data_IF_585750445455
#
_entry.id   IF_585750445455
#
_cell.length_a   1.000
_cell.length_b   1.000
_cell.length_c   1.000
_cell.angle_alpha   90.00
_cell.angle_beta   90.00
_cell.angle_gamma   90.00
#
_symmetry.space_group_name_H-M   'P 1'
#
loop_
_entity.id
_entity.type
_entity.pdbx_description
1 polymer ?
2 non-polymer ?
3 non-polymer ?
4 non-polymer ?
5 non-polymer ?
6 water ?
#
# COMPACT_ATOMS: atom_id res chain seq x y z
N UNK A 29 8.43 14.01 2.57
CA UNK A 29 7.61 12.76 2.56
C UNK A 29 8.01 11.89 3.76
N UNK A 30 7.04 11.62 4.66
CA UNK A 30 7.24 10.81 5.88
C UNK A 30 7.81 9.44 5.52
N UNK A 31 8.67 8.89 6.39
CA UNK A 31 9.35 7.59 6.23
C UNK A 31 8.34 6.55 5.72
N UNK A 32 8.69 5.86 4.64
CA UNK A 32 7.79 4.96 3.89
C UNK A 32 7.60 3.62 4.60
N UNK A 33 6.53 2.93 4.24
CA UNK A 33 6.42 1.45 4.44
C UNK A 33 7.56 0.80 3.65
N UNK A 34 8.13 -0.28 4.20
CA UNK A 34 9.36 -0.96 3.71
C UNK A 34 9.01 -2.31 3.05
N UNK A 35 7.81 -2.84 3.32
CA UNK A 35 7.34 -4.12 2.75
C UNK A 35 5.95 -3.91 2.13
N UNK A 36 5.66 -4.72 1.12
CA UNK A 36 4.30 -4.94 0.57
C UNK A 36 3.81 -6.29 1.10
N UNK A 37 2.59 -6.34 1.64
CA UNK A 37 2.10 -7.54 2.38
C UNK A 37 0.71 -7.88 1.86
N UNK A 38 0.38 -9.17 1.80
CA UNK A 38 -0.94 -9.63 1.32
C UNK A 38 -1.28 -10.93 2.07
N UNK A 39 -2.57 -11.09 2.41
CA UNK A 39 -3.11 -12.39 2.87
C UNK A 39 -3.41 -13.19 1.59
N UNK A 40 -2.66 -14.26 1.34
CA UNK A 40 -2.76 -15.06 0.08
C UNK A 40 -4.07 -15.87 0.09
N UNK A 41 -4.37 -16.53 -1.03
CA UNK A 41 -5.66 -17.22 -1.27
C UNK A 41 -5.78 -18.49 -0.42
N UNK A 42 -4.69 -18.96 0.21
CA UNK A 42 -4.77 -20.08 1.18
C UNK A 42 -4.58 -19.56 2.61
N UNK A 43 -4.75 -18.25 2.83
CA UNK A 43 -4.85 -17.66 4.17
C UNK A 43 -3.50 -17.46 4.84
N UNK A 44 -2.40 -17.60 4.10
CA UNK A 44 -1.04 -17.36 4.64
C UNK A 44 -0.58 -15.96 4.22
N UNK A 45 -0.15 -15.15 5.18
CA UNK A 45 0.42 -13.80 4.89
C UNK A 45 1.76 -14.01 4.18
N UNK A 46 1.99 -13.24 3.12
CA UNK A 46 3.31 -13.19 2.45
C UNK A 46 3.77 -11.73 2.43
N UNK A 47 5.03 -11.51 2.77
CA UNK A 47 5.65 -10.16 2.83
C UNK A 47 6.75 -10.10 1.76
N UNK A 48 6.87 -8.94 1.12
CA UNK A 48 7.86 -8.65 0.06
C UNK A 48 8.64 -7.41 0.46
N UNK A 49 9.97 -7.51 0.50
CA UNK A 49 10.85 -6.38 0.81
C UNK A 49 12.07 -6.40 -0.07
N UNK A 50 12.92 -5.38 0.08
CA UNK A 50 14.16 -5.23 -0.72
C UNK A 50 15.34 -5.52 0.21
N UNK A 51 16.20 -6.46 -0.19
CA UNK A 51 17.42 -6.82 0.56
C UNK A 51 18.52 -5.82 0.30
N UNK A 52 19.66 -5.98 0.98
CA UNK A 52 20.85 -5.11 0.83
C UNK A 52 21.45 -5.28 -0.57
N UNK A 53 21.05 -6.35 -1.31
CA UNK A 53 21.46 -6.63 -2.71
C UNK A 53 20.51 -5.97 -3.72
N UNK A 54 19.49 -5.25 -3.25
CA UNK A 54 18.47 -4.55 -4.08
C UNK A 54 17.63 -5.59 -4.84
N UNK A 55 17.69 -6.86 -4.44
CA UNK A 55 16.77 -7.91 -4.94
C UNK A 55 15.48 -7.87 -4.11
N UNK A 56 14.39 -8.37 -4.66
CA UNK A 56 13.12 -8.52 -3.89
C UNK A 56 13.15 -9.89 -3.22
N UNK A 57 12.91 -9.91 -1.91
CA UNK A 57 12.83 -11.13 -1.07
C UNK A 57 11.43 -11.24 -0.51
N UNK A 58 10.96 -12.47 -0.29
CA UNK A 58 9.63 -12.74 0.27
C UNK A 58 9.73 -13.78 1.40
N UNK A 59 8.74 -13.72 2.28
CA UNK A 59 8.64 -14.54 3.51
C UNK A 59 7.17 -14.83 3.69
N UNK A 60 6.81 -16.08 3.95
CA UNK A 60 5.39 -16.48 4.02
C UNK A 60 5.17 -17.25 5.32
N UNK A 61 4.01 -17.07 5.93
CA UNK A 61 3.56 -17.91 7.07
C UNK A 61 3.55 -19.37 6.61
N UNK A 62 4.00 -20.28 7.47
CA UNK A 62 3.96 -21.74 7.21
C UNK A 62 2.52 -22.22 7.34
N UNK A 63 1.71 -21.51 8.12
CA UNK A 63 0.33 -21.91 8.45
C UNK A 63 -0.57 -20.67 8.51
N UNK A 64 -1.86 -20.83 8.16
CA UNK A 64 -2.81 -19.72 8.14
C UNK A 64 -3.38 -19.41 9.53
N UNK A 65 -2.52 -18.95 10.45
CA UNK A 65 -2.91 -18.63 11.86
C UNK A 65 -2.01 -17.52 12.40
N UNK A 66 -2.55 -16.72 13.33
CA UNK A 66 -1.77 -15.74 14.12
C UNK A 66 -0.62 -16.49 14.80
N UNK A 67 0.58 -15.90 14.78
CA UNK A 67 1.76 -16.42 15.50
C UNK A 67 2.40 -17.63 14.82
N UNK A 68 2.03 -17.91 13.56
CA UNK A 68 2.62 -18.99 12.72
C UNK A 68 4.13 -18.77 12.61
N UNK A 69 4.90 -19.85 12.46
CA UNK A 69 6.31 -19.77 12.01
C UNK A 69 6.32 -19.26 10.57
N UNK A 70 7.49 -18.98 10.03
CA UNK A 70 7.67 -18.39 8.68
C UNK A 70 8.60 -19.28 7.86
N UNK A 71 8.47 -19.24 6.53
CA UNK A 71 9.36 -19.96 5.58
C UNK A 71 10.80 -19.48 5.75
N UNK A 72 10.97 -18.22 6.14
CA UNK A 72 12.25 -17.51 6.01
C UNK A 72 12.34 -16.84 4.66
N UNK A 73 13.35 -15.99 4.49
CA UNK A 73 13.48 -15.06 3.34
C UNK A 73 13.99 -15.82 2.11
N UNK A 74 13.28 -15.68 1.00
CA UNK A 74 13.59 -16.33 -0.31
C UNK A 74 13.66 -15.23 -1.37
N UNK A 75 14.74 -15.20 -2.16
CA UNK A 75 14.98 -14.14 -3.16
C UNK A 75 14.20 -14.42 -4.44
N UNK A 76 13.58 -13.38 -4.99
CA UNK A 76 13.02 -13.34 -6.37
C UNK A 76 14.03 -12.67 -7.31
N UNK A 77 15.23 -12.36 -6.81
CA UNK A 77 16.29 -11.68 -7.60
C UNK A 77 15.76 -10.31 -8.06
N UNK A 78 16.17 -9.86 -9.25
CA UNK A 78 15.92 -8.51 -9.75
C UNK A 78 16.85 -7.49 -9.12
N UNK A 79 16.78 -6.26 -9.63
CA UNK A 79 17.49 -5.07 -9.10
C UNK A 79 16.50 -3.91 -9.10
N UNK A 80 15.92 -3.59 -7.95
CA UNK A 80 14.80 -2.62 -7.85
C UNK A 80 15.31 -1.30 -7.27
N UNK A 81 14.65 -0.21 -7.66
CA UNK A 81 14.90 1.18 -7.24
C UNK A 81 13.56 1.82 -6.83
N UNK A 82 12.56 0.99 -6.49
CA UNK A 82 11.31 1.42 -5.81
C UNK A 82 10.97 0.42 -4.71
N UNK A 83 10.03 0.80 -3.84
CA UNK A 83 9.28 -0.18 -3.02
C UNK A 83 8.66 -1.19 -4.00
N UNK A 84 8.76 -2.51 -3.71
CA UNK A 84 8.05 -3.51 -4.50
C UNK A 84 6.62 -3.56 -4.00
N UNK A 85 5.67 -3.71 -4.92
CA UNK A 85 4.22 -3.76 -4.60
C UNK A 85 3.67 -5.09 -5.12
N UNK A 86 3.22 -5.93 -4.21
CA UNK A 86 2.55 -7.21 -4.58
C UNK A 86 1.07 -6.93 -4.74
N UNK A 87 0.43 -7.65 -5.66
CA UNK A 87 -1.05 -7.64 -5.81
C UNK A 87 -1.48 -9.07 -6.11
N UNK A 88 -2.66 -9.45 -5.60
CA UNK A 88 -3.22 -10.80 -5.88
C UNK A 88 -4.14 -10.69 -7.10
N UNK A 89 -3.78 -11.37 -8.17
CA UNK A 89 -4.63 -11.52 -9.37
C UNK A 89 -5.96 -12.16 -8.94
N UNK A 90 -7.01 -12.01 -9.75
CA UNK A 90 -8.36 -12.53 -9.40
C UNK A 90 -8.38 -14.06 -9.48
N UNK A 91 -7.34 -14.70 -10.04
CA UNK A 91 -7.15 -16.18 -10.04
C UNK A 91 -6.23 -16.62 -8.90
N UNK A 92 -5.87 -15.72 -7.97
CA UNK A 92 -5.07 -16.04 -6.78
C UNK A 92 -3.56 -15.94 -6.98
N UNK A 93 -3.07 -15.73 -8.20
CA UNK A 93 -1.61 -15.67 -8.47
C UNK A 93 -1.07 -14.31 -8.02
N UNK A 94 -0.05 -14.30 -7.17
CA UNK A 94 0.64 -13.06 -6.73
C UNK A 94 1.43 -12.49 -7.90
N UNK A 95 1.50 -11.17 -7.98
CA UNK A 95 2.29 -10.49 -9.02
C UNK A 95 2.96 -9.30 -8.33
N UNK A 96 4.28 -9.14 -8.52
CA UNK A 96 5.06 -8.06 -7.88
C UNK A 96 5.46 -7.06 -8.95
N UNK A 97 5.29 -5.77 -8.65
CA UNK A 97 5.62 -4.63 -9.53
C UNK A 97 6.70 -3.82 -8.82
N UNK A 98 7.73 -3.42 -9.55
CA UNK A 98 8.82 -2.60 -8.99
C UNK A 98 9.53 -1.86 -10.13
N UNK A 99 10.04 -0.67 -9.83
CA UNK A 99 10.94 0.04 -10.76
C UNK A 99 12.29 -0.69 -10.78
N UNK A 100 12.88 -0.83 -11.97
CA UNK A 100 14.20 -1.45 -12.15
C UNK A 100 15.31 -0.40 -12.17
N UNK A 101 16.57 -0.83 -12.24
CA UNK A 101 17.74 0.08 -12.28
C UNK A 101 17.72 0.90 -13.57
N UNK A 102 16.97 0.47 -14.59
CA UNK A 102 16.83 1.21 -15.88
C UNK A 102 15.64 2.18 -15.81
N UNK A 103 14.97 2.24 -14.64
CA UNK A 103 13.80 3.12 -14.35
C UNK A 103 12.57 2.69 -15.16
N UNK A 104 12.59 1.51 -15.76
CA UNK A 104 11.38 0.90 -16.35
C UNK A 104 10.58 0.25 -15.22
N UNK A 105 9.30 0.01 -15.47
CA UNK A 105 8.45 -0.82 -14.59
C UNK A 105 8.72 -2.28 -14.97
N UNK A 106 9.05 -3.10 -13.96
CA UNK A 106 9.22 -4.56 -14.10
C UNK A 106 8.14 -5.26 -13.30
N UNK A 107 7.83 -6.49 -13.68
CA UNK A 107 6.92 -7.35 -12.90
C UNK A 107 7.38 -8.81 -12.97
N UNK A 108 6.90 -9.58 -12.02
CA UNK A 108 7.19 -11.02 -11.86
C UNK A 108 5.93 -11.61 -11.22
N UNK A 109 5.56 -12.83 -11.59
CA UNK A 109 4.25 -13.40 -11.18
C UNK A 109 4.41 -14.89 -10.90
N UNK A 110 3.55 -15.40 -10.04
CA UNK A 110 3.38 -16.85 -9.80
C UNK A 110 2.76 -17.47 -11.06
N UNK A 111 3.27 -18.62 -11.49
CA UNK A 111 2.76 -19.32 -12.70
C UNK A 111 1.54 -20.15 -12.31
N UNK A 112 1.40 -20.45 -11.01
CA UNK A 112 0.21 -21.09 -10.40
C UNK A 112 -0.03 -20.49 -9.02
N UNK A 113 -1.29 -20.47 -8.59
CA UNK A 113 -1.71 -19.92 -7.29
C UNK A 113 -0.80 -20.47 -6.19
N UNK A 114 -0.04 -19.59 -5.54
CA UNK A 114 0.80 -19.86 -4.35
C UNK A 114 1.93 -20.86 -4.68
N UNK A 115 2.29 -20.99 -5.95
CA UNK A 115 3.35 -21.94 -6.40
C UNK A 115 4.57 -21.12 -6.84
N UNK A 116 5.26 -21.58 -7.91
CA UNK A 116 6.53 -21.02 -8.39
C UNK A 116 6.33 -19.68 -9.09
N UNK A 117 7.43 -18.99 -9.34
CA UNK A 117 7.44 -17.64 -9.96
C UNK A 117 8.00 -17.70 -11.38
N UNK A 118 7.51 -16.79 -12.21
CA UNK A 118 8.07 -16.44 -13.55
C UNK A 118 9.48 -15.86 -13.37
N UNK A 119 10.07 -15.48 -14.50
CA UNK A 119 11.22 -14.55 -14.55
C UNK A 119 10.67 -13.11 -14.53
N UNK A 120 11.49 -12.17 -14.07
CA UNK A 120 11.20 -10.71 -14.20
C UNK A 120 10.99 -10.38 -15.67
N UNK A 121 9.99 -9.56 -15.96
CA UNK A 121 9.70 -9.06 -17.33
C UNK A 121 9.52 -7.55 -17.24
N UNK A 122 10.04 -6.81 -18.22
CA UNK A 122 9.91 -5.35 -18.32
C UNK A 122 8.56 -4.99 -18.93
N UNK A 123 7.88 -4.01 -18.33
CA UNK A 123 6.69 -3.33 -18.91
C UNK A 123 7.10 -1.97 -19.48
N UNK A 124 8.40 -1.71 -19.55
CA UNK A 124 8.96 -0.48 -20.16
C UNK A 124 8.60 0.77 -19.37
N UNK A 125 8.53 1.90 -20.07
CA UNK A 125 8.34 3.23 -19.49
C UNK A 125 9.58 3.73 -18.78
N UNK A 126 9.50 4.96 -18.29
CA UNK A 126 10.51 5.61 -17.41
C UNK A 126 9.73 6.25 -16.26
N UNK A 127 9.83 5.68 -15.06
CA UNK A 127 8.95 6.07 -13.93
C UNK A 127 9.81 6.63 -12.80
N UNK A 128 9.20 7.50 -12.00
CA UNK A 128 9.87 8.36 -10.99
C UNK A 128 9.13 8.24 -9.66
N UNK A 129 8.30 7.21 -9.48
CA UNK A 129 7.59 6.90 -8.21
C UNK A 129 7.53 5.40 -7.98
N UNK A 130 7.14 5.01 -6.77
CA UNK A 130 6.67 3.63 -6.53
C UNK A 130 5.46 3.39 -7.42
N UNK A 131 5.25 2.14 -7.86
CA UNK A 131 4.00 1.79 -8.54
C UNK A 131 2.86 1.74 -7.52
N UNK A 132 1.65 2.08 -7.96
CA UNK A 132 0.39 1.85 -7.23
C UNK A 132 -0.43 0.89 -8.07
N UNK A 133 -0.98 -0.17 -7.46
CA UNK A 133 -1.55 -1.32 -8.19
C UNK A 133 -2.95 -1.59 -7.68
N UNK A 134 -3.91 -1.76 -8.59
CA UNK A 134 -5.26 -2.26 -8.24
C UNK A 134 -5.81 -3.05 -9.42
N UNK A 135 -6.83 -3.86 -9.18
CA UNK A 135 -7.47 -4.66 -10.25
C UNK A 135 -8.81 -4.02 -10.58
N UNK A 136 -9.11 -3.94 -11.87
CA UNK A 136 -10.42 -3.54 -12.41
C UNK A 136 -11.45 -4.65 -12.14
N UNK A 137 -12.73 -4.33 -12.29
CA UNK A 137 -13.87 -5.24 -12.03
C UNK A 137 -13.88 -6.39 -13.05
N UNK A 138 -13.12 -6.24 -14.15
CA UNK A 138 -12.97 -7.27 -15.22
C UNK A 138 -11.71 -8.10 -14.99
N UNK A 139 -11.05 -7.97 -13.85
CA UNK A 139 -9.87 -8.77 -13.46
C UNK A 139 -8.56 -8.29 -14.08
N UNK A 140 -8.58 -7.17 -14.80
CA UNK A 140 -7.38 -6.56 -15.44
C UNK A 140 -6.66 -5.67 -14.41
N UNK A 141 -5.43 -6.00 -14.07
CA UNK A 141 -4.58 -5.16 -13.18
C UNK A 141 -4.27 -3.85 -13.89
N UNK A 142 -4.34 -2.76 -13.14
CA UNK A 142 -3.99 -1.40 -13.58
C UNK A 142 -2.84 -0.93 -12.68
N UNK A 143 -1.73 -0.50 -13.27
CA UNK A 143 -0.54 -0.02 -12.52
C UNK A 143 -0.33 1.46 -12.83
N UNK A 144 -0.18 2.27 -11.78
CA UNK A 144 0.00 3.74 -11.84
C UNK A 144 1.40 4.08 -11.36
N UNK A 145 2.03 5.04 -12.02
CA UNK A 145 3.35 5.53 -11.60
C UNK A 145 3.55 6.93 -12.15
N UNK A 146 4.32 7.73 -11.43
CA UNK A 146 4.77 9.06 -11.92
C UNK A 146 5.73 8.85 -13.08
N UNK A 147 5.65 9.72 -14.08
CA UNK A 147 6.57 9.71 -15.24
C UNK A 147 7.68 10.73 -15.06
N UNK A 148 8.57 10.82 -16.05
CA UNK A 148 9.72 11.78 -16.04
C UNK A 148 9.18 13.20 -16.12
N UNK A 149 7.97 13.38 -16.67
CA UNK A 149 7.29 14.70 -16.77
C UNK A 149 6.54 15.01 -15.46
N UNK A 150 6.64 14.11 -14.47
CA UNK A 150 5.96 14.19 -13.14
C UNK A 150 4.44 14.09 -13.30
N UNK A 151 3.95 13.70 -14.47
CA UNK A 151 2.53 13.37 -14.69
C UNK A 151 2.25 11.97 -14.12
N UNK A 152 0.98 11.67 -13.87
CA UNK A 152 0.52 10.32 -13.50
C UNK A 152 0.30 9.53 -14.79
N UNK A 153 1.04 8.43 -14.95
CA UNK A 153 0.89 7.48 -16.08
C UNK A 153 0.30 6.16 -15.55
N UNK A 154 -0.27 5.36 -16.44
CA UNK A 154 -0.73 4.01 -16.07
C UNK A 154 -0.61 3.06 -17.26
N UNK A 155 -0.61 1.78 -16.94
CA UNK A 155 -0.52 0.66 -17.92
C UNK A 155 -1.34 -0.48 -17.32
N UNK A 156 -2.01 -1.28 -18.15
CA UNK A 156 -2.94 -2.31 -17.63
C UNK A 156 -2.83 -3.59 -18.46
N UNK A 157 -3.12 -4.72 -17.81
CA UNK A 157 -3.41 -6.03 -18.46
C UNK A 157 -4.55 -5.79 -19.48
N UNK A 158 -4.47 -6.41 -20.66
CA UNK A 158 -5.54 -6.28 -21.70
C UNK A 158 -6.53 -7.45 -21.56
N UNK A 159 -6.25 -8.40 -20.69
CA UNK A 159 -7.14 -9.54 -20.39
C UNK A 159 -7.06 -9.86 -18.89
N UNK A 160 -8.10 -10.46 -18.33
CA UNK A 160 -8.16 -10.79 -16.89
C UNK A 160 -6.86 -11.53 -16.51
N UNK A 161 -6.13 -11.01 -15.53
CA UNK A 161 -4.90 -11.60 -14.94
C UNK A 161 -3.96 -12.13 -16.05
N UNK A 162 -3.76 -11.35 -17.11
CA UNK A 162 -3.01 -11.82 -18.29
C UNK A 162 -2.44 -10.64 -19.08
N UNK A 163 -1.25 -10.83 -19.65
CA UNK A 163 -0.77 -10.02 -20.78
C UNK A 163 -1.55 -10.34 -22.04
N UNK A 164 -1.27 -9.66 -23.16
CA UNK A 164 -0.27 -8.60 -23.18
C UNK A 164 -0.79 -7.36 -22.46
N UNK A 165 0.12 -6.47 -22.06
CA UNK A 165 -0.20 -5.19 -21.39
C UNK A 165 -0.48 -4.12 -22.44
N UNK A 166 -1.22 -3.09 -22.02
CA UNK A 166 -1.57 -1.91 -22.84
C UNK A 166 -0.31 -1.08 -23.10
N UNK A 167 -0.44 -0.07 -23.94
CA UNK A 167 0.49 1.08 -24.01
C UNK A 167 0.45 1.81 -22.66
N UNK A 168 1.56 2.46 -22.30
CA UNK A 168 1.59 3.52 -21.26
C UNK A 168 0.72 4.69 -21.73
N UNK A 169 -0.10 5.24 -20.83
CA UNK A 169 -1.01 6.37 -21.13
C UNK A 169 -0.95 7.38 -19.98
N UNK A 170 -0.96 8.67 -20.32
CA UNK A 170 -0.84 9.78 -19.35
C UNK A 170 -2.22 10.20 -18.84
N UNK A 171 -2.32 10.41 -17.54
CA UNK A 171 -3.48 11.06 -16.88
C UNK A 171 -3.12 12.50 -16.50
N UNK A 172 -1.99 12.99 -17.01
CA UNK A 172 -1.55 14.40 -16.88
C UNK A 172 -1.33 14.69 -15.39
N UNK A 173 -1.47 15.97 -15.01
CA UNK A 173 -1.17 16.45 -13.66
C UNK A 173 0.32 16.55 -13.40
N UNK A 174 0.68 17.06 -12.23
CA UNK A 174 2.06 17.14 -11.71
C UNK A 174 1.99 16.72 -10.24
N UNK A 175 2.61 15.60 -9.88
CA UNK A 175 2.45 15.01 -8.53
C UNK A 175 3.83 14.92 -7.84
N UNK A 176 3.81 15.04 -6.52
CA UNK A 176 5.02 15.21 -5.66
C UNK A 176 5.03 14.16 -4.55
N UNK A 177 4.19 13.13 -4.66
CA UNK A 177 4.22 11.94 -3.77
C UNK A 177 4.09 10.69 -4.64
N UNK A 178 4.29 9.54 -4.03
CA UNK A 178 3.86 8.25 -4.64
C UNK A 178 2.34 8.31 -4.75
N UNK A 179 1.77 7.76 -5.84
CA UNK A 179 0.32 7.65 -5.98
C UNK A 179 -0.21 6.49 -5.13
N UNK A 180 -1.48 6.56 -4.76
CA UNK A 180 -2.23 5.46 -4.10
C UNK A 180 -3.55 5.26 -4.86
N UNK A 181 -3.98 4.01 -4.98
CA UNK A 181 -5.18 3.67 -5.78
C UNK A 181 -6.08 2.78 -4.95
N UNK A 182 -7.38 2.95 -5.12
CA UNK A 182 -8.40 2.05 -4.55
C UNK A 182 -9.60 2.03 -5.47
N UNK A 183 -10.34 0.93 -5.48
CA UNK A 183 -11.59 0.83 -6.26
C UNK A 183 -12.74 1.39 -5.42
N UNK A 184 -13.62 2.16 -6.05
CA UNK A 184 -14.89 2.63 -5.45
C UNK A 184 -15.85 1.44 -5.31
N UNK A 185 -16.91 1.59 -4.50
CA UNK A 185 -17.90 0.51 -4.27
C UNK A 185 -18.77 0.30 -5.51
N UNK A 186 -18.62 1.14 -6.53
CA UNK A 186 -19.31 0.96 -7.86
C UNK A 186 -18.30 0.51 -8.92
N UNK A 187 -17.09 0.09 -8.53
CA UNK A 187 -16.12 -0.54 -9.44
C UNK A 187 -15.23 0.46 -10.19
N UNK A 188 -15.31 1.75 -9.87
CA UNK A 188 -14.48 2.81 -10.53
C UNK A 188 -13.17 2.97 -9.76
N UNK A 189 -12.03 2.82 -10.43
CA UNK A 189 -10.71 3.04 -9.80
C UNK A 189 -10.56 4.52 -9.49
N UNK A 190 -9.85 4.84 -8.42
CA UNK A 190 -9.61 6.23 -7.99
C UNK A 190 -8.19 6.31 -7.44
N UNK A 191 -7.46 7.31 -7.91
CA UNK A 191 -6.02 7.51 -7.59
C UNK A 191 -5.87 8.83 -6.84
N UNK A 192 -5.02 8.80 -5.83
CA UNK A 192 -4.72 9.92 -4.91
C UNK A 192 -3.22 10.19 -4.98
N UNK A 193 -2.86 11.47 -4.95
CA UNK A 193 -1.43 11.87 -4.98
C UNK A 193 -1.32 13.30 -4.50
N UNK A 194 -0.16 13.64 -3.94
CA UNK A 194 0.14 15.03 -3.54
C UNK A 194 0.46 15.84 -4.79
N UNK A 195 -0.01 17.10 -4.84
CA UNK A 195 0.24 18.05 -5.94
C UNK A 195 1.38 19.00 -5.58
N UNK A 196 1.74 19.89 -6.51
CA UNK A 196 2.88 20.84 -6.33
C UNK A 196 2.55 21.85 -5.21
N UNK A 197 1.27 22.00 -4.85
CA UNK A 197 0.78 22.90 -3.76
C UNK A 197 0.72 22.15 -2.43
N UNK A 198 1.18 20.89 -2.42
CA UNK A 198 1.24 19.96 -1.24
C UNK A 198 -0.16 19.56 -0.80
N UNK A 199 -1.18 19.85 -1.62
CA UNK A 199 -2.57 19.42 -1.38
C UNK A 199 -2.73 17.97 -1.82
N UNK A 200 -3.76 17.30 -1.31
CA UNK A 200 -4.20 15.97 -1.79
C UNK A 200 -5.04 16.17 -3.05
N UNK A 201 -4.62 15.57 -4.15
CA UNK A 201 -5.38 15.58 -5.43
C UNK A 201 -5.86 14.17 -5.74
N UNK A 202 -6.90 14.05 -6.57
CA UNK A 202 -7.42 12.71 -6.94
C UNK A 202 -8.05 12.77 -8.32
N UNK A 203 -8.14 11.60 -8.94
CA UNK A 203 -8.66 11.40 -10.32
C UNK A 203 -9.28 9.99 -10.34
N UNK A 204 -10.33 9.78 -11.13
CA UNK A 204 -11.12 8.53 -11.08
C UNK A 204 -11.61 8.14 -12.47
N UNK A 205 -11.76 6.83 -12.68
CA UNK A 205 -12.58 6.28 -13.78
C UNK A 205 -13.98 6.85 -13.65
N UNK A 206 -14.58 7.27 -14.77
CA UNK A 206 -16.01 7.66 -14.83
C UNK A 206 -16.86 6.43 -15.18
N UNK A 207 -16.20 5.33 -15.56
CA UNK A 207 -16.85 4.01 -15.76
C UNK A 207 -15.87 2.91 -15.40
N UNK A 208 -16.31 1.80 -14.76
CA UNK A 208 -15.42 0.67 -14.49
C UNK A 208 -14.75 0.16 -15.77
N UNK A 209 -13.51 -0.32 -15.65
CA UNK A 209 -12.76 -1.11 -16.68
C UNK A 209 -12.35 -0.21 -17.85
N UNK A 210 -12.35 1.13 -17.70
CA UNK A 210 -12.23 2.03 -18.87
C UNK A 210 -11.03 2.98 -18.69
N UNK A 211 -10.62 3.58 -19.80
CA UNK A 211 -9.64 4.71 -19.84
C UNK A 211 -10.40 6.03 -19.98
N UNK A 212 -11.70 6.04 -19.69
CA UNK A 212 -12.44 7.30 -19.42
C UNK A 212 -12.10 7.72 -17.99
N UNK A 213 -11.07 8.56 -17.85
CA UNK A 213 -10.70 9.13 -16.53
C UNK A 213 -11.23 10.56 -16.42
N UNK A 214 -11.60 10.95 -15.20
CA UNK A 214 -12.09 12.30 -14.83
C UNK A 214 -10.97 13.34 -14.99
N UNK A 215 -11.29 14.61 -14.72
CA UNK A 215 -10.29 15.65 -14.44
C UNK A 215 -9.71 15.46 -13.05
N UNK A 216 -8.50 15.96 -12.83
CA UNK A 216 -7.90 16.08 -11.49
C UNK A 216 -8.79 16.96 -10.60
N UNK A 217 -8.91 16.62 -9.33
CA UNK A 217 -9.70 17.39 -8.34
C UNK A 217 -8.84 17.57 -7.09
N UNK A 218 -8.83 18.77 -6.51
CA UNK A 218 -8.08 19.05 -5.26
C UNK A 218 -8.99 18.78 -4.06
N UNK A 219 -8.51 17.99 -3.10
CA UNK A 219 -9.16 17.83 -1.77
C UNK A 219 -8.47 18.75 -0.76
N UNK A 220 -7.55 19.59 -1.24
CA UNK A 220 -6.88 20.62 -0.43
C UNK A 220 -6.04 20.00 0.67
N UNK A 221 -5.91 20.73 1.78
CA UNK A 221 -4.98 20.40 2.87
C UNK A 221 -3.53 20.57 2.46
N UNK A 222 -2.63 20.29 3.39
CA UNK A 222 -1.16 20.21 3.20
C UNK A 222 -0.72 18.87 3.77
N UNK A 223 -0.23 17.94 2.93
CA UNK A 223 0.17 16.59 3.41
C UNK A 223 1.69 16.43 3.28
N UNK A 224 2.27 15.76 4.27
CA UNK A 224 3.72 15.55 4.44
C UNK A 224 3.99 14.05 4.47
N UNK A 225 3.07 13.25 3.93
CA UNK A 225 3.25 11.80 3.67
C UNK A 225 2.56 11.45 2.35
N UNK A 226 2.93 10.30 1.78
CA UNK A 226 2.04 9.62 0.81
C UNK A 226 0.66 9.50 1.44
N UNK A 227 -0.41 9.60 0.64
CA UNK A 227 -1.75 9.27 1.11
C UNK A 227 -1.91 7.74 1.10
N UNK A 228 -2.75 7.24 2.02
CA UNK A 228 -3.25 5.84 1.97
C UNK A 228 -4.77 5.93 1.91
N UNK A 229 -5.37 4.99 1.18
CA UNK A 229 -6.83 5.03 0.90
C UNK A 229 -7.40 3.65 1.18
N UNK A 230 -8.58 3.61 1.76
CA UNK A 230 -9.28 2.33 2.05
C UNK A 230 -10.77 2.52 1.78
N UNK A 231 -11.47 1.40 1.55
CA UNK A 231 -12.93 1.33 1.40
C UNK A 231 -13.57 0.97 2.73
N UNK A 232 -14.54 1.76 3.17
CA UNK A 232 -15.25 1.53 4.46
C UNK A 232 -16.26 0.39 4.28
N UNK A 233 -16.74 -0.15 5.40
CA UNK A 233 -17.75 -1.22 5.42
C UNK A 233 -19.06 -0.72 4.80
N UNK A 234 -19.25 0.60 4.69
CA UNK A 234 -20.47 1.20 4.08
C UNK A 234 -20.12 1.82 2.71
N UNK A 235 -19.04 1.37 2.07
CA UNK A 235 -18.79 1.56 0.62
C UNK A 235 -18.30 2.95 0.27
N UNK A 236 -17.57 3.60 1.18
CA UNK A 236 -17.03 4.97 0.94
C UNK A 236 -15.49 4.89 0.98
N UNK A 237 -14.85 5.66 0.10
CA UNK A 237 -13.38 5.83 0.16
C UNK A 237 -13.05 6.77 1.30
N UNK A 238 -11.98 6.44 2.03
CA UNK A 238 -11.44 7.25 3.13
C UNK A 238 -9.92 7.29 2.98
N UNK A 239 -9.35 8.49 3.08
CA UNK A 239 -7.91 8.76 2.82
C UNK A 239 -7.26 9.27 4.11
N UNK A 240 -6.08 8.72 4.42
CA UNK A 240 -5.26 9.10 5.58
C UNK A 240 -3.92 9.63 5.08
N UNK A 241 -3.42 10.67 5.75
CA UNK A 241 -2.11 11.29 5.45
C UNK A 241 -1.64 12.09 6.66
N UNK A 242 -0.32 12.27 6.76
CA UNK A 242 0.26 13.16 7.79
C UNK A 242 0.09 14.61 7.32
N UNK A 243 -0.26 15.51 8.23
CA UNK A 243 -0.40 16.96 7.94
C UNK A 243 0.87 17.72 8.27
N UNK A 244 0.86 19.04 8.07
CA UNK A 244 2.05 19.93 8.23
C UNK A 244 2.49 19.97 9.70
N UNK A 245 1.60 19.71 10.66
CA UNK A 245 1.90 19.68 12.12
C UNK A 245 2.29 18.26 12.56
N UNK A 246 2.44 17.32 11.61
CA UNK A 246 2.80 15.89 11.83
C UNK A 246 1.70 15.14 12.58
N UNK A 247 0.49 15.71 12.67
CA UNK A 247 -0.71 14.97 13.11
C UNK A 247 -1.18 14.08 11.96
N UNK A 248 -1.90 13.02 12.30
CA UNK A 248 -2.62 12.17 11.32
C UNK A 248 -3.91 12.89 10.96
N UNK A 249 -4.23 12.99 9.68
CA UNK A 249 -5.51 13.55 9.17
C UNK A 249 -6.21 12.51 8.31
N UNK A 250 -7.53 12.66 8.19
CA UNK A 250 -8.34 11.82 7.27
C UNK A 250 -9.47 12.65 6.68
N UNK A 251 -9.96 12.19 5.55
CA UNK A 251 -11.03 12.83 4.75
C UNK A 251 -11.72 11.67 4.01
N UNK A 252 -13.00 11.80 3.69
CA UNK A 252 -13.79 10.65 3.16
C UNK A 252 -14.91 11.14 2.24
N UNK A 253 -15.31 10.27 1.32
CA UNK A 253 -16.60 10.37 0.58
C UNK A 253 -17.71 10.38 1.63
N UNK A 254 -18.69 11.28 1.48
CA UNK A 254 -19.84 11.38 2.42
C UNK A 254 -20.97 10.45 1.96
N UNK A 255 -20.94 9.97 0.71
CA UNK A 255 -21.90 8.97 0.18
C UNK A 255 -21.12 7.84 -0.47
N UNK A 256 -21.70 6.63 -0.60
CA UNK A 256 -21.00 5.54 -1.28
C UNK A 256 -20.53 5.97 -2.68
N UNK A 257 -19.27 5.67 -3.00
CA UNK A 257 -18.63 5.91 -4.32
C UNK A 257 -18.97 7.29 -4.89
N UNK A 258 -18.98 8.34 -4.05
CA UNK A 258 -19.37 9.68 -4.54
C UNK A 258 -18.97 10.82 -3.63
N UNK A 259 -18.92 12.02 -4.22
CA UNK A 259 -18.80 13.30 -3.51
C UNK A 259 -20.17 13.73 -2.97
N UNK A 260 -20.21 14.79 -2.14
CA UNK A 260 -19.01 15.57 -1.82
C UNK A 260 -18.14 14.85 -0.79
N UNK A 261 -16.86 15.23 -0.73
CA UNK A 261 -15.94 14.76 0.32
C UNK A 261 -16.16 15.57 1.59
N UNK A 262 -15.90 14.96 2.74
CA UNK A 262 -15.89 15.63 4.06
C UNK A 262 -14.84 16.74 4.05
N UNK A 263 -14.85 17.59 5.07
CA UNK A 263 -13.66 18.40 5.42
C UNK A 263 -12.62 17.42 5.94
N UNK A 264 -11.35 17.82 5.86
CA UNK A 264 -10.25 17.18 6.62
C UNK A 264 -10.60 17.19 8.11
N UNK A 265 -10.34 16.07 8.79
CA UNK A 265 -10.45 15.93 10.25
C UNK A 265 -9.12 15.44 10.80
N UNK A 266 -8.66 16.02 11.90
CA UNK A 266 -7.44 15.58 12.63
C UNK A 266 -7.75 14.36 13.48
N UNK A 267 -6.87 13.36 13.42
CA UNK A 267 -6.80 12.25 14.40
C UNK A 267 -5.60 12.49 15.32
N UNK A 268 -5.03 13.70 15.25
CA UNK A 268 -4.06 14.20 16.24
C UNK A 268 -2.80 13.32 16.21
N UNK A 269 -2.13 13.22 17.35
CA UNK A 269 -0.83 12.54 17.46
C UNK A 269 0.27 13.33 16.81
N UNK A 270 1.50 12.83 16.96
CA UNK A 270 2.72 13.33 16.27
C UNK A 270 3.38 12.08 15.70
N UNK A 271 3.35 11.95 14.37
CA UNK A 271 3.83 10.70 13.70
C UNK A 271 5.07 11.04 12.85
N UNK A 272 6.04 10.13 12.88
CA UNK A 272 7.38 10.29 12.28
C UNK A 272 7.55 9.26 11.16
N UNK A 273 6.44 8.68 10.69
CA UNK A 273 6.39 7.80 9.51
C UNK A 273 5.09 8.06 8.77
N UNK A 274 5.00 7.58 7.53
CA UNK A 274 3.71 7.43 6.82
C UNK A 274 2.78 6.62 7.71
N UNK A 275 1.47 6.92 7.69
CA UNK A 275 0.48 6.07 8.34
C UNK A 275 0.13 4.86 7.45
N UNK A 276 -0.19 3.73 8.07
CA UNK A 276 -0.73 2.53 7.40
C UNK A 276 -2.14 2.29 7.93
N UNK A 277 -3.09 2.07 7.04
CA UNK A 277 -4.52 1.84 7.40
C UNK A 277 -4.90 0.41 7.04
N UNK A 278 -5.80 -0.16 7.81
CA UNK A 278 -6.30 -1.54 7.62
C UNK A 278 -7.70 -1.60 8.22
N UNK A 279 -8.53 -2.51 7.72
CA UNK A 279 -9.88 -2.77 8.25
C UNK A 279 -9.82 -4.04 9.11
N UNK A 280 -10.25 -3.92 10.37
CA UNK A 280 -10.46 -5.09 11.26
C UNK A 280 -11.49 -6.03 10.63
N UNK A 281 -11.56 -7.27 11.13
CA UNK A 281 -12.50 -8.32 10.67
C UNK A 281 -13.96 -7.82 10.80
N UNK A 282 -14.24 -6.89 11.72
CA UNK A 282 -15.62 -6.39 12.00
C UNK A 282 -15.88 -5.06 11.28
N UNK A 283 -14.96 -4.59 10.44
CA UNK A 283 -15.14 -3.35 9.66
C UNK A 283 -14.56 -2.12 10.34
N UNK A 284 -14.07 -2.23 11.58
CA UNK A 284 -13.49 -1.05 12.30
C UNK A 284 -12.15 -0.70 11.64
N UNK A 285 -11.99 0.55 11.21
CA UNK A 285 -10.69 1.02 10.65
C UNK A 285 -9.69 1.15 11.80
N UNK A 286 -8.43 0.95 11.47
CA UNK A 286 -7.31 1.06 12.43
C UNK A 286 -6.10 1.59 11.66
N UNK A 287 -5.38 2.54 12.27
CA UNK A 287 -4.20 3.20 11.65
C UNK A 287 -2.99 2.96 12.55
N UNK A 288 -1.86 2.67 11.92
CA UNK A 288 -0.55 2.41 12.57
C UNK A 288 0.43 3.46 12.06
N UNK A 289 1.26 4.00 12.95
CA UNK A 289 2.33 4.93 12.58
C UNK A 289 3.39 4.94 13.65
N UNK A 290 4.59 5.35 13.27
CA UNK A 290 5.71 5.54 14.21
C UNK A 290 5.48 6.86 14.97
N UNK A 291 5.78 6.87 16.28
CA UNK A 291 5.72 8.09 17.11
C UNK A 291 7.08 8.74 17.27
N UNK A 292 7.11 9.88 17.96
CA UNK A 292 8.31 10.69 18.23
C UNK A 292 9.41 9.81 18.86
N UNK A 293 9.05 8.89 19.75
CA UNK A 293 10.03 8.02 20.47
C UNK A 293 10.40 6.79 19.62
N UNK A 294 9.92 6.71 18.37
CA UNK A 294 10.21 5.62 17.39
C UNK A 294 9.47 4.33 17.76
N UNK A 295 8.56 4.38 18.73
CA UNK A 295 7.65 3.26 19.03
C UNK A 295 6.57 3.19 17.95
N UNK A 296 5.96 2.02 17.80
CA UNK A 296 4.74 1.84 16.99
C UNK A 296 3.55 2.34 17.81
N UNK A 297 2.69 3.14 17.19
CA UNK A 297 1.42 3.61 17.79
C UNK A 297 0.28 3.19 16.88
N UNK A 298 -0.93 3.11 17.44
CA UNK A 298 -2.15 2.82 16.66
C UNK A 298 -3.33 3.53 17.28
N UNK A 299 -4.36 3.69 16.45
CA UNK A 299 -5.61 4.39 16.77
C UNK A 299 -6.68 3.69 15.94
N UNK A 300 -7.87 3.50 16.49
CA UNK A 300 -8.90 2.64 15.85
C UNK A 300 -10.28 3.21 16.10
N UNK A 301 -11.20 2.94 15.18
CA UNK A 301 -12.65 3.11 15.43
C UNK A 301 -13.05 2.16 16.56
N UNK A 302 -13.83 2.66 17.51
CA UNK A 302 -14.38 1.86 18.64
C UNK A 302 -15.82 1.45 18.32
N UNK A 303 -16.27 0.33 18.90
CA UNK A 303 -17.69 -0.14 18.87
C UNK A 303 -18.00 -0.77 17.52
N UNK A 304 -17.90 0.00 16.43
CA UNK A 304 -18.29 -0.44 15.07
C UNK A 304 -17.61 0.42 14.02
N UNK A 305 -17.78 0.04 12.74
CA UNK A 305 -17.29 0.77 11.56
C UNK A 305 -17.84 2.20 11.51
N UNK A 306 -18.90 2.53 12.28
CA UNK A 306 -19.43 3.92 12.35
C UNK A 306 -19.20 4.53 13.75
N UNK A 307 -18.37 3.92 14.58
CA UNK A 307 -18.17 4.35 15.98
C UNK A 307 -17.13 5.46 16.09
N UNK A 308 -16.99 6.09 17.28
CA UNK A 308 -16.00 7.15 17.47
C UNK A 308 -14.59 6.57 17.48
N UNK A 309 -13.60 7.33 16.99
CA UNK A 309 -12.18 6.91 17.03
C UNK A 309 -11.69 6.90 18.47
N UNK A 310 -10.79 5.96 18.77
CA UNK A 310 -10.04 5.87 20.04
C UNK A 310 -9.05 7.02 20.13
N UNK A 311 -8.34 7.10 21.24
CA UNK A 311 -7.08 7.86 21.36
C UNK A 311 -5.93 6.96 20.94
N UNK A 312 -4.79 7.56 20.60
CA UNK A 312 -3.54 6.84 20.28
C UNK A 312 -3.12 5.98 21.47
N UNK A 313 -2.66 4.76 21.18
CA UNK A 313 -2.04 3.85 22.18
C UNK A 313 -0.74 3.32 21.59
N UNK A 314 0.25 3.10 22.45
CA UNK A 314 1.58 2.61 22.02
C UNK A 314 1.53 1.08 21.92
N UNK A 315 2.31 0.52 21.00
CA UNK A 315 2.62 -0.92 20.93
C UNK A 315 4.13 -1.11 21.17
N UNK A 316 4.80 -0.06 21.62
CA UNK A 316 6.24 -0.10 22.01
C UNK A 316 7.07 -0.50 20.79
N UNK A 317 8.18 -1.20 21.01
CA UNK A 317 9.19 -1.47 19.97
C UNK A 317 9.95 -0.21 19.59
N UNK A 318 10.93 -0.37 18.71
CA UNK A 318 11.70 0.73 18.10
C UNK A 318 11.78 0.43 16.60
N UNK A 319 11.12 1.22 15.77
CA UNK A 319 10.97 0.88 14.32
C UNK A 319 11.67 1.96 13.50
N UNK A 320 12.19 1.54 12.34
CA UNK A 320 13.02 2.34 11.41
C UNK A 320 12.38 2.32 10.02
N UNK A 321 11.08 2.05 9.97
CA UNK A 321 10.22 2.19 8.77
C UNK A 321 8.83 2.60 9.26
N UNK A 322 7.96 3.03 8.35
CA UNK A 322 6.51 3.02 8.61
C UNK A 322 6.10 1.56 8.82
N UNK A 323 5.05 1.32 9.61
CA UNK A 323 4.48 -0.02 9.76
C UNK A 323 3.62 -0.39 8.56
N UNK A 324 3.39 -1.68 8.37
CA UNK A 324 2.47 -2.25 7.35
C UNK A 324 1.53 -3.22 8.07
N UNK A 325 0.22 -3.06 7.89
CA UNK A 325 -0.81 -3.82 8.62
C UNK A 325 -1.63 -4.65 7.63
N UNK A 326 -1.97 -5.87 8.02
CA UNK A 326 -2.84 -6.78 7.21
C UNK A 326 -3.64 -7.65 8.18
N UNK A 327 -4.85 -8.03 7.79
CA UNK A 327 -5.69 -8.98 8.56
C UNK A 327 -5.26 -10.41 8.18
N UNK A 328 -5.03 -11.26 9.18
CA UNK A 328 -4.66 -12.68 8.97
C UNK A 328 -5.93 -13.54 8.89
N UNK A 329 -5.75 -14.84 8.70
CA UNK A 329 -6.84 -15.83 8.45
C UNK A 329 -7.63 -16.08 9.73
N UNK A 330 -7.13 -15.63 10.89
CA UNK A 330 -7.83 -15.72 12.21
C UNK A 330 -8.60 -14.43 12.51
N UNK A 331 -8.64 -13.47 11.58
CA UNK A 331 -9.36 -12.20 11.76
C UNK A 331 -8.62 -11.23 12.65
N UNK A 332 -7.32 -11.45 12.88
CA UNK A 332 -6.46 -10.61 13.74
C UNK A 332 -5.55 -9.75 12.85
N UNK A 333 -5.39 -8.48 13.22
CA UNK A 333 -4.42 -7.57 12.56
C UNK A 333 -3.01 -8.05 12.86
N UNK A 334 -2.17 -8.02 11.82
CA UNK A 334 -0.72 -8.29 11.90
C UNK A 334 0.00 -7.04 11.41
N UNK A 335 1.03 -6.63 12.12
CA UNK A 335 1.81 -5.42 11.79
C UNK A 335 3.26 -5.83 11.61
N UNK A 336 3.88 -5.27 10.59
CA UNK A 336 5.30 -5.51 10.22
C UNK A 336 5.97 -4.14 10.15
N UNK A 337 7.19 -4.04 10.67
CA UNK A 337 7.99 -2.81 10.61
C UNK A 337 9.44 -3.21 10.74
N UNK A 338 10.33 -2.49 10.08
CA UNK A 338 11.78 -2.73 10.24
C UNK A 338 12.19 -2.29 11.64
N UNK A 339 13.10 -3.04 12.27
CA UNK A 339 13.67 -2.72 13.60
C UNK A 339 15.01 -2.02 13.48
N UNK A 340 15.65 -1.73 14.61
CA UNK A 340 16.94 -0.98 14.65
C UNK A 340 18.07 -1.89 14.11
N UNK A 341 17.83 -3.19 14.05
CA UNK A 341 18.79 -4.21 13.56
C UNK A 341 18.55 -4.47 12.06
N UNK A 342 17.59 -3.76 11.46
CA UNK A 342 17.19 -3.87 10.02
C UNK A 342 16.47 -5.19 9.73
N UNK A 343 16.14 -5.98 10.75
CA UNK A 343 15.26 -7.17 10.61
C UNK A 343 13.84 -6.65 10.43
N UNK A 344 12.97 -7.45 9.83
CA UNK A 344 11.52 -7.15 9.86
C UNK A 344 10.94 -7.75 11.13
N UNK A 345 10.25 -6.94 11.92
CA UNK A 345 9.60 -7.37 13.18
C UNK A 345 8.09 -7.44 12.99
N UNK A 346 7.43 -8.29 13.76
CA UNK A 346 5.99 -8.58 13.65
C UNK A 346 5.36 -8.47 15.05
N UNK A 347 4.15 -7.92 15.10
CA UNK A 347 3.30 -7.90 16.31
C UNK A 347 1.86 -8.10 15.82
N UNK A 348 1.03 -8.79 16.60
CA UNK A 348 -0.34 -9.13 16.16
C UNK A 348 -1.33 -8.97 17.31
N UNK A 349 -2.61 -8.86 16.94
CA UNK A 349 -3.72 -8.38 17.79
C UNK A 349 -4.25 -9.55 18.65
N UNK A 350 -3.50 -9.95 19.68
CA UNK A 350 -3.79 -11.12 20.56
C UNK A 350 -4.71 -10.71 21.72
N UNK A 354 -2.10 -7.02 22.82
CA UNK A 354 -1.36 -7.47 21.61
C UNK A 354 -0.23 -8.42 21.99
N UNK A 355 0.27 -9.17 21.00
CA UNK A 355 1.37 -10.16 21.13
C UNK A 355 2.66 -9.45 21.53
N UNK A 356 3.64 -10.23 21.97
CA UNK A 356 5.04 -9.79 22.07
C UNK A 356 5.58 -9.56 20.64
N UNK A 357 6.48 -8.59 20.49
CA UNK A 357 7.24 -8.40 19.23
C UNK A 357 8.05 -9.65 18.93
N UNK A 358 8.05 -10.06 17.66
CA UNK A 358 8.77 -11.27 17.17
C UNK A 358 9.54 -10.84 15.91
N UNK A 359 10.76 -11.34 15.77
CA UNK A 359 11.62 -11.01 14.61
C UNK A 359 11.47 -12.07 13.52
N UNK A 360 11.27 -11.61 12.29
CA UNK A 360 11.31 -12.42 11.05
C UNK A 360 12.73 -12.41 10.47
N UNK A 361 13.66 -11.73 11.15
CA UNK A 361 15.07 -11.62 10.72
C UNK A 361 15.12 -10.94 9.35
N UNK A 362 16.09 -11.29 8.52
CA UNK A 362 16.37 -10.58 7.26
C UNK A 362 17.05 -9.25 7.50
N UNK A 363 17.42 -8.58 6.41
CA UNK A 363 18.04 -7.24 6.40
C UNK A 363 17.41 -6.46 5.25
N UNK A 364 16.54 -5.51 5.59
CA UNK A 364 15.72 -4.76 4.61
C UNK A 364 16.26 -3.35 4.44
N UNK A 365 16.10 -2.79 3.24
CA UNK A 365 16.41 -1.38 2.92
C UNK A 365 15.12 -0.70 2.48
N UNK A 366 15.07 0.62 2.64
CA UNK A 366 14.00 1.48 2.08
C UNK A 366 14.41 1.85 0.65
N UNK A 367 13.82 1.19 -0.35
CA UNK A 367 14.09 1.43 -1.79
C UNK A 367 13.06 2.40 -2.39
N UNK A 368 12.23 3.07 -1.58
CA UNK A 368 11.18 3.99 -2.09
C UNK A 368 11.79 4.92 -3.14
N UNK A 369 11.08 5.10 -4.26
CA UNK A 369 11.52 5.93 -5.41
C UNK A 369 11.36 7.40 -5.06
N UNK A 370 10.43 7.73 -4.14
CA UNK A 370 10.24 9.10 -3.58
C UNK A 370 10.38 9.01 -2.06
N UNK A 371 11.31 9.81 -1.50
CA UNK A 371 11.62 9.89 -0.06
C UNK A 371 11.55 11.35 0.40
X LIG B 1 6.00 -18.21 -2.39
X LIG B 1 6.00 -19.26 -3.07
X LIG B 1 5.88 -17.06 -2.86
X LIG B 1 6.16 -18.33 -0.87
X LIG C 1 6.14 6.34 -19.13
X LIG C 1 5.21 6.43 -19.93
X LIG C 1 7.33 6.21 -19.46
X LIG C 1 5.82 6.39 -17.64
X LIG D 1 -2.46 17.89 -10.32
X LIG D 1 -3.62 18.35 -10.26
X LIG D 1 -1.58 18.33 -11.07
X LIG D 1 -2.10 16.71 -9.42
X LIG E 1 -4.75 18.76 6.29
X LIG E 1 -5.82 18.72 6.91
X LIG E 1 -4.19 19.83 5.94
X LIG E 1 -4.07 17.44 5.96
X LIG F 1 -15.03 11.10 -6.51
X LIG F 1 -14.41 10.64 -5.30
X LIG F 1 -15.90 10.10 -7.18
X LIG F 1 -15.31 8.83 -7.39
X LIG G 1 1.11 9.60 18.97
X LIG G 1 0.54 8.97 19.88
X LIG G 1 1.38 10.81 19.04
X LIG G 1 1.50 8.86 17.71
X LIG H 1 -8.62 -2.62 18.47
X LIG H 1 -7.17 -2.48 18.89
X LIG H 1 -7.00 -3.01 20.30
X LIG H 1 -7.46 -4.45 20.37
X LIG H 1 -8.92 -4.53 19.92
X LIG H 1 -9.44 -5.94 19.86
X LIG H 1 -8.84 -2.18 17.16
X LIG H 1 -6.31 -3.17 17.97
X LIG H 1 -5.64 -2.90 20.71
X LIG H 1 -7.33 -4.96 21.70
X LIG H 1 -9.04 -3.99 18.58
X LIG I 1 16.59 -10.51 3.43
X LIG I 1 16.52 -11.55 2.73
X LIG I 1 17.53 -10.27 4.21
X LIG I 1 15.47 -9.49 3.30
X LIG J 1 -6.20 -10.02 -11.85
X LIG K 1 -12.74 -1.11 -12.73
X LIG L 1 -2.87 -15.86 8.12
X LIG M 1 6.57 -1.37 6.55
X LIG N 1 -2.56 -16.48 -3.52
X LIG O 1 2.12 -13.68 13.27
#
# INVERSE_FOLDING_TARGET
>A
MQEEPTNIPRPDNAELLVASEVAIENAAIALSEIVSVVNTSDGRIEVFGVGTDNAVWHNRQTAPHSGSSWTGWISLNGKVTSKPVVYINTDGRLEVFARGTDNALWHIWQTATNAGWSNWQSLGGTITSNPAVYVNTDGRIDVFARGTDNALWHISQTAAHSGPWSSWQSLNGVITSNPAVHINSDGRLEVFARGTDNALWHIWQTAPDSNQWSGWDSLGGVITSDPVVIGTADGRLEVFARGSNNALYHIWQTVPHGGPWSNWASLNGVITSAPAVVKNSDGRLEVFARGTNNALYHIWQTVSHSGPWSNWATLNGTITSAPTAVEDADGRLEVFARGTDNALWNIWQATPSWSAWVSLKGSLIDASAIK
>B hetero
1 ACT C O OXT CH3
>C hetero
1 ACT C O OXT CH3
>D hetero
1 ACT C O OXT CH3
>E hetero
1 ACT C O OXT CH3
>F hetero
1 EDO C1 O1 C2 O2
>G hetero
1 ACT C O OXT CH3
>H hetero
1 RM4 C1 C2 C3 C4 C5 C6 O1 O2 O3 O4 O5
>I hetero
1 ACT C O OXT CH3
>J hetero
1 NA NA
>K hetero
1 NA NA
>L hetero
1 NA NA
>M hetero
1 NA NA
>N hetero
1 NA NA
>O hetero
1 NA NA
#
